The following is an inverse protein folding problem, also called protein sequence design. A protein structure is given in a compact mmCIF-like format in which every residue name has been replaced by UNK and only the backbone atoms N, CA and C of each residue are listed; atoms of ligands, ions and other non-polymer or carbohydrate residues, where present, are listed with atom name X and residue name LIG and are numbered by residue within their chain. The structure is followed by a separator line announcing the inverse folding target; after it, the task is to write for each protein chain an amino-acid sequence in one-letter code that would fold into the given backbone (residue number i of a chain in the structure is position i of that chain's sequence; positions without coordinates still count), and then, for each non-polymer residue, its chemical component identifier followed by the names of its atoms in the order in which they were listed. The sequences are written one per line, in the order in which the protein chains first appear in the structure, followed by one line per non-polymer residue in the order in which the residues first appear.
data_IF_086460232103
#
_entry.id   IF_086460232103
#
_cell.length_a   1.000
_cell.length_b   1.000
_cell.length_c   1.000
_cell.angle_alpha   90.00
_cell.angle_beta   90.00
_cell.angle_gamma   90.00
#
_symmetry.space_group_name_H-M   'P 1'
#
loop_
_entity.id
_entity.type
_entity.pdbx_description
1 polymer ?
#
# COMPACT_ATOMS: atom_id res chain seq x y z
N UNK A 1 1.17 -7.04 -1.31
CA UNK A 1 2.00 -5.57 -1.00
C UNK A 1 0.66 -4.57 -0.08
N UNK A 2 0.92 -3.82 0.73
CA UNK A 2 0.01 -3.42 1.60
C UNK A 2 -1.09 -2.60 1.18
N UNK A 3 -0.68 -1.77 -0.11
CA UNK A 3 -1.52 -1.00 -0.66
C UNK A 3 -2.60 -1.98 -1.90
N UNK A 4 -2.61 -2.98 -1.93
CA UNK A 4 -3.48 -4.13 -2.78
C UNK A 4 -4.03 -4.60 -1.51
N UNK A 5 -3.87 -4.99 -0.66
CA UNK A 5 -4.36 -5.24 0.55
C UNK A 5 -5.39 -4.08 0.82
N UNK A 6 -5.12 -3.40 0.63
CA UNK A 6 -6.01 -1.64 0.91
C UNK A 6 -6.92 -1.51 -0.12
N UNK A 7 -6.77 -2.17 -1.37
CA UNK A 7 -7.20 -1.59 -2.32
C UNK A 7 -8.70 -2.51 -2.23
N UNK A 8 -8.45 -4.08 -2.03
CA UNK A 8 -9.37 -4.94 -1.90
C UNK A 8 -10.64 -5.02 -1.16
N UNK A 9 -10.19 -4.59 0.03
CA UNK A 9 -10.78 -4.15 0.98
C UNK A 9 -11.20 -2.60 1.45
N UNK A 10 -11.10 -1.70 0.39
CA UNK A 10 -11.68 -0.44 0.42
C UNK A 10 -13.00 -0.01 0.20
N UNK A 11 -13.66 -1.51 -0.15
CA UNK A 11 -15.15 -1.12 0.00
C UNK A 11 -15.70 -1.58 1.17
N UNK A 12 -14.93 -2.12 2.28
CA UNK A 12 -15.72 -2.52 3.61
C UNK A 12 -15.14 -1.92 4.58
N UNK A 13 -13.93 -1.03 4.42
CA UNK A 13 -13.26 -0.30 5.18
C UNK A 13 -12.46 1.01 4.81
N UNK A 14 -12.82 2.14 5.50
CA UNK A 14 -12.35 3.27 4.96
C UNK A 14 -10.93 3.21 5.18
N UNK A 15 -10.19 3.88 3.85
CA UNK A 15 -9.17 3.85 3.16
C UNK A 15 -8.05 4.49 4.17
N UNK A 16 -8.47 5.52 4.60
CA UNK A 16 -7.55 6.04 6.15
C UNK A 16 -7.64 5.55 7.05
N UNK A 17 -8.63 4.70 7.79
CA UNK A 17 -8.37 3.99 8.71
C UNK A 17 -6.99 3.05 8.35
N UNK A 18 -7.56 2.40 7.46
CA UNK A 18 -6.31 1.43 6.83
C UNK A 18 -4.83 1.60 6.89
N UNK A 19 -4.83 2.85 6.22
CA UNK A 19 -3.33 3.53 6.25
C UNK A 19 -2.96 3.95 7.48
N UNK A 20 -3.88 4.26 8.32
CA UNK A 20 -3.26 5.12 9.71
C UNK A 20 -2.84 3.61 10.17
N UNK A 21 -3.44 2.65 10.22
CA UNK A 21 -3.44 1.40 11.09
C UNK A 21 -2.26 0.22 10.39
N UNK A 22 -2.24 0.53 9.31
CA UNK A 22 -0.86 0.18 8.71
C UNK A 22 0.51 0.81 8.53
N UNK A 23 0.12 2.07 8.85
CA UNK A 23 1.74 2.73 8.89
C UNK A 23 2.05 3.64 7.67
N UNK A 24 0.80 3.25 6.95
CA UNK A 24 1.41 3.91 5.15
C UNK A 24 0.90 5.28 5.08
N UNK A 25 1.42 6.74 4.40
CA UNK A 25 0.62 7.41 3.96
C UNK A 25 -0.64 7.32 2.62
N UNK A 26 -1.63 8.21 2.75
CA UNK A 26 -2.56 8.13 2.08
C UNK A 26 -2.29 8.43 0.81
N UNK A 27 -1.57 9.43 0.86
CA UNK A 27 -1.28 10.22 -0.69
C UNK A 27 0.12 9.22 -1.07
N UNK A 28 0.52 8.30 -0.63
CA UNK A 28 0.88 7.05 -1.51
C UNK A 28 0.46 5.89 -2.17
N UNK A 29 -0.66 5.51 -1.26
CA UNK A 29 -1.79 4.73 -1.91
C UNK A 29 -2.38 5.70 -2.68
N UNK A 30 -2.87 6.74 -3.21
CA UNK A 30 -3.62 7.03 -4.02
C UNK A 30 -2.39 7.77 -5.74
N UNK A 31 -1.47 7.64 -4.61
CA UNK A 31 -0.39 8.14 -6.16
C UNK A 31 0.27 6.53 -6.48
N UNK A 32 0.19 5.30 -5.74
CA UNK A 32 0.21 4.22 -6.64
C UNK A 32 -1.16 3.76 -7.41
N UNK A 33 -2.32 4.20 -7.03
CA UNK A 33 -3.44 4.25 -7.66
C UNK A 33 -3.15 4.74 -8.75
N UNK A 34 -2.67 5.55 -9.07
CA UNK A 34 -2.73 6.18 -10.06
C UNK A 34 -1.68 6.33 -11.32
N UNK A 35 -1.12 5.15 -10.38
CA UNK A 35 0.45 4.68 -11.63
C UNK A 35 -0.55 3.87 -12.57
N UNK A 36 -0.25 4.23 -13.86
CA UNK A 36 -1.05 3.33 -14.93
C UNK A 36 -0.59 1.76 -14.83
N UNK A 37 -1.41 0.90 -15.03
CA UNK A 37 -1.33 -0.78 -15.31
C UNK A 37 -0.40 -1.29 -16.43
N UNK A 38 0.94 -0.19 -15.95
CA UNK A 38 1.85 -0.92 -17.65
C UNK A 38 2.58 -1.75 -16.78
N UNK A 39 2.23 -3.17 -17.25
CA UNK A 39 3.50 -4.67 -16.70
C UNK A 39 4.71 -4.53 -15.82
N UNK A 40 4.33 -3.95 -15.07
CA UNK A 40 5.33 -4.64 -13.77
C UNK A 40 4.79 -5.24 -12.21
N UNK A 41 3.80 -5.41 -12.29
CA UNK A 41 3.20 -7.11 -11.52
C UNK A 41 4.73 -7.57 -11.33
N UNK A 42 5.35 -7.30 -10.92
CA UNK A 42 6.54 -8.01 -10.07
C UNK A 42 7.52 -6.91 -9.32
N UNK A 43 7.64 -7.04 -7.77
CA UNK A 43 9.25 -6.35 -7.35
C UNK A 43 8.73 -5.02 -6.52
N UNK A 44 7.98 -5.24 -5.25
CA UNK A 44 8.10 -4.78 -3.88
C UNK A 44 8.04 -5.87 -2.82
N UNK A 45 8.53 -6.80 -2.70
CA UNK A 45 8.73 -7.79 -1.70
C UNK A 45 10.31 -7.28 -0.95
N UNK A 46 11.00 -6.35 -1.58
CA UNK A 46 12.13 -6.10 -0.77
C UNK A 46 12.79 -4.71 -0.03
N UNK A 47 11.50 -4.28 0.73
CA UNK A 47 11.51 -3.01 1.52
C UNK A 47 11.20 -3.47 3.08
N UNK A 48 10.79 -4.59 3.61
CA UNK A 48 10.38 -4.80 4.64
C UNK A 48 11.46 -5.24 5.89
N UNK A 49 12.64 -5.63 4.78
CA UNK A 49 14.14 -5.65 6.25
C UNK A 49 14.43 -4.62 7.20
N UNK A 50 13.92 -3.28 6.90
CA UNK A 50 14.87 -2.20 7.56
C UNK A 50 13.72 -1.47 8.80
N UNK A 51 12.66 -1.82 8.85
CA UNK A 51 11.38 -1.04 9.85
C UNK A 51 11.36 -1.91 11.38
N UNK A 52 12.34 -3.41 11.60
CA UNK A 52 11.84 -4.24 12.66
C UNK A 52 13.32 -4.29 13.34
N UNK A 53 14.57 -3.27 13.44
CA UNK A 53 15.43 -3.44 14.02
C UNK A 53 15.69 -1.77 14.28
N UNK A 54 15.24 -1.04 15.09
CA UNK A 54 15.66 0.12 15.70
C UNK A 54 14.78 -0.22 17.25
#
# INVERSE_FOLDING_TARGET
MIYGFIREHSNEFAVEKMCQVLGVSRSGYYSWLKRKPGSRKKTNDRLKEKIVYI
#
